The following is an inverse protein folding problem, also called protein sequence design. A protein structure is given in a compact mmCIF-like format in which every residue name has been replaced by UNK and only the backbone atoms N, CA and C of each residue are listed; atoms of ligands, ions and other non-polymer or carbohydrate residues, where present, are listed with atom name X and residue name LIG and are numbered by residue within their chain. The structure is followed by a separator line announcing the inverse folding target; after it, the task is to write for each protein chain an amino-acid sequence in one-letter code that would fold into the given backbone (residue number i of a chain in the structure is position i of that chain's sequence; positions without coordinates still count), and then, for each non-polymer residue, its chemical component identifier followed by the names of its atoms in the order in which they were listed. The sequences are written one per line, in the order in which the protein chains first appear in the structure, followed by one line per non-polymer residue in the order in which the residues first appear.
data_IF_060393812401
#
_entry.id   IF_060393812401
#
_cell.length_a   1.000
_cell.length_b   1.000
_cell.length_c   1.000
_cell.angle_alpha   90.00
_cell.angle_beta   90.00
_cell.angle_gamma   90.00
#
_symmetry.space_group_name_H-M   'P 1'
#
loop_
_entity.id
_entity.type
_entity.pdbx_description
1 polymer ?
#
# COMPACT_ATOMS: atom_id res chain seq x y z
N UNK A 1 -0.32 69.88 -30.85
CA UNK A 1 0.83 68.34 -31.72
C UNK A 1 -0.12 67.23 -31.22
N UNK A 2 -0.89 66.82 -30.81
CA UNK A 2 -1.06 65.37 -29.82
C UNK A 2 -1.31 64.15 -31.08
N UNK A 3 -0.32 63.63 -31.32
CA UNK A 3 -0.05 62.05 -31.76
C UNK A 3 -0.96 61.14 -30.79
N UNK A 4 -2.45 60.91 -31.17
CA UNK A 4 -2.77 59.77 -30.72
C UNK A 4 -2.61 58.40 -31.40
N UNK A 5 -1.85 57.51 -31.15
CA UNK A 5 -1.27 56.25 -31.80
C UNK A 5 -2.49 55.14 -30.97
N UNK A 6 -3.04 54.66 -31.98
CA UNK A 6 -4.36 53.54 -32.20
C UNK A 6 -3.39 52.44 -32.06
N UNK A 7 -3.43 51.67 -30.84
CA UNK A 7 -3.23 50.10 -30.69
C UNK A 7 -4.46 49.11 -30.86
N UNK A 8 -3.70 48.65 -31.88
CA UNK A 8 -5.06 47.65 -32.67
C UNK A 8 -4.84 46.68 -31.76
N UNK A 9 -5.46 46.02 -30.92
CA UNK A 9 -5.36 44.54 -29.97
C UNK A 9 -5.58 43.62 -31.06
N UNK A 10 -4.64 42.62 -31.31
CA UNK A 10 -5.15 41.46 -31.98
C UNK A 10 -5.35 40.10 -31.00
N UNK A 11 -6.78 40.17 -30.78
CA UNK A 11 -7.12 39.12 -29.54
C UNK A 11 -6.81 37.94 -30.41
N UNK A 12 -5.69 37.40 -30.48
CA UNK A 12 -5.27 35.97 -30.96
C UNK A 12 -6.16 34.67 -29.36
N UNK A 13 -6.90 34.06 -30.24
CA UNK A 13 -8.26 32.96 -29.37
C UNK A 13 -6.90 32.31 -29.25
N UNK A 14 -6.17 32.21 -28.00
CA UNK A 14 -5.14 31.53 -27.27
C UNK A 14 -6.38 30.48 -26.83
N UNK A 15 -7.19 29.47 -27.27
CA UNK A 15 -7.29 28.23 -26.28
C UNK A 15 -6.47 27.81 -25.25
N UNK A 16 -6.03 27.82 -24.84
CA UNK A 16 -5.35 27.17 -23.54
C UNK A 16 -6.37 25.85 -23.28
N UNK A 17 -6.12 24.90 -24.20
CA UNK A 17 -6.21 23.40 -23.86
C UNK A 17 -5.95 23.10 -22.33
N UNK A 18 -5.90 23.56 -21.30
CA UNK A 18 -5.85 22.83 -20.01
C UNK A 18 -6.13 21.76 -20.12
N UNK A 19 -4.63 20.90 -20.99
CA UNK A 19 -5.00 19.37 -20.24
C UNK A 19 -5.17 19.21 -19.11
N UNK A 20 -6.10 18.85 -18.60
CA UNK A 20 -6.38 18.14 -17.72
C UNK A 20 -5.44 16.82 -17.55
N UNK A 21 -4.39 16.84 -16.78
CA UNK A 21 -3.42 15.48 -16.71
C UNK A 21 -4.32 14.52 -16.56
N UNK A 22 -4.67 13.74 -17.95
CA UNK A 22 -5.21 12.21 -17.80
C UNK A 22 -4.35 11.67 -16.50
N UNK A 23 -5.33 11.37 -15.83
CA UNK A 23 -4.82 10.35 -14.35
C UNK A 23 -4.18 9.26 -15.17
N UNK A 24 -2.71 8.60 -14.86
CA UNK A 24 -2.66 7.71 -14.89
C UNK A 24 -3.59 6.91 -14.12
N UNK A 25 -4.11 5.72 -15.13
CA UNK A 25 -5.32 4.85 -14.68
C UNK A 25 -4.33 4.13 -13.37
N UNK A 26 -4.69 4.49 -12.51
CA UNK A 26 -4.62 3.61 -10.76
C UNK A 26 -3.87 2.49 -10.84
N UNK A 27 -2.29 2.84 -11.37
CA UNK A 27 -1.27 1.84 -11.70
C UNK A 27 -1.25 2.17 -9.98
N UNK A 28 -1.16 1.05 -8.77
CA UNK A 28 -0.45 1.30 -7.88
C UNK A 28 1.00 0.64 -7.38
N UNK A 29 1.83 1.52 -7.20
CA UNK A 29 2.93 1.43 -6.96
C UNK A 29 3.34 0.17 -6.26
N UNK A 30 4.70 -1.15 -7.06
CA UNK A 30 5.15 -1.74 -5.96
C UNK A 30 4.38 -2.84 -5.88
N UNK A 31 5.46 -4.35 -5.72
CA UNK A 31 4.53 -5.13 -4.67
C UNK A 31 4.83 -5.06 -3.51
N UNK A 32 3.81 -5.36 -2.26
CA UNK A 32 4.26 -5.87 -1.00
C UNK A 32 4.91 -7.60 -0.96
N UNK A 33 4.27 -8.20 -1.34
CA UNK A 33 5.12 -9.50 -1.17
C UNK A 33 5.72 -10.11 -2.53
N UNK A 34 6.97 -10.62 -2.36
CA UNK A 34 7.36 -11.51 -3.54
C UNK A 34 7.76 -12.48 -3.22
N UNK A 35 7.41 -13.98 -3.80
CA UNK A 35 7.20 -15.15 -3.70
C UNK A 35 8.63 -15.77 -3.43
N UNK A 36 9.97 -15.16 -3.86
CA UNK A 36 11.09 -15.30 -4.07
C UNK A 36 11.96 -14.97 -2.85
N UNK A 37 10.63 -14.12 -1.66
CA UNK A 37 11.29 -13.86 -0.62
C UNK A 37 12.10 -14.88 0.31
N UNK A 38 12.91 -15.49 0.87
CA UNK A 38 13.64 -16.70 1.29
C UNK A 38 12.53 -17.08 3.09
N UNK A 39 12.19 -16.40 3.24
CA UNK A 39 11.20 -16.40 4.44
C UNK A 39 10.10 -17.10 3.91
N UNK A 40 9.94 -17.62 3.00
CA UNK A 40 8.54 -18.24 2.37
C UNK A 40 9.02 -19.49 1.93
N UNK A 41 10.13 -20.15 2.25
CA UNK A 41 10.58 -21.38 2.19
C UNK A 41 10.15 -22.15 3.00
N UNK A 42 10.24 -21.76 4.95
CA UNK A 42 9.92 -22.58 5.79
C UNK A 42 8.00 -22.11 6.30
N UNK A 43 7.36 -21.23 5.46
CA UNK A 43 6.03 -21.42 5.29
C UNK A 43 5.13 -22.93 4.76
N UNK A 44 5.20 -24.26 5.18
CA UNK A 44 4.09 -25.17 4.86
C UNK A 44 3.43 -25.23 4.31
N UNK A 45 2.57 -25.97 2.98
CA UNK A 45 1.39 -26.48 2.47
C UNK A 45 1.17 -28.05 3.17
N UNK A 46 1.30 -28.15 4.30
CA UNK A 46 1.56 -29.45 4.17
C UNK A 46 0.07 -30.10 4.92
N UNK A 47 -0.57 -29.35 5.38
CA UNK A 47 -1.69 -30.34 5.87
C UNK A 47 -2.52 -31.26 5.44
N UNK A 48 -2.68 -31.22 3.68
CA UNK A 48 -3.82 -32.11 3.06
C UNK A 48 -2.50 -32.89 2.12
N UNK A 49 -1.09 -32.59 2.54
CA UNK A 49 -0.43 -33.38 1.52
C UNK A 49 1.31 -34.04 2.34
N UNK A 50 1.34 -34.73 1.52
CA UNK A 50 2.71 -35.47 2.27
C UNK A 50 3.77 -35.46 1.46
N UNK A 51 3.76 -34.83 0.16
CA UNK A 51 4.61 -33.39 -0.70
C UNK A 51 4.62 -32.17 0.07
N UNK A 52 5.62 -31.81 1.02
CA UNK A 52 5.66 -30.42 1.27
C UNK A 52 5.62 -29.79 0.38
N UNK A 53 4.31 -29.05 -0.17
CA UNK A 53 4.67 -27.58 -0.69
C UNK A 53 5.33 -25.92 0.22
N UNK A 54 5.55 -25.46 -0.20
CA UNK A 54 6.09 -24.04 0.29
C UNK A 54 5.35 -22.88 -0.41
N UNK A 55 5.38 -21.50 0.24
CA UNK A 55 5.02 -20.33 -0.26
C UNK A 55 5.84 -19.55 -1.25
N UNK A 56 6.88 -19.69 -0.99
CA UNK A 56 7.89 -19.90 -2.19
C UNK A 56 7.73 -20.38 -3.15
N UNK A 57 7.66 -21.73 -3.33
CA UNK A 57 7.49 -22.48 -4.31
C UNK A 57 5.99 -22.55 -4.95
N UNK A 58 4.97 -21.93 -4.66
CA UNK A 58 3.52 -22.20 -4.86
C UNK A 58 2.20 -20.92 -4.71
N UNK A 59 2.99 -20.35 -3.83
CA UNK A 59 2.21 -18.91 -3.18
C UNK A 59 1.55 -18.08 -4.26
N UNK A 60 1.88 -18.21 -5.27
CA UNK A 60 1.90 -16.99 -6.39
C UNK A 60 0.06 -16.43 -6.52
N UNK A 61 -1.03 -17.50 -6.23
CA UNK A 61 -2.22 -17.23 -6.06
C UNK A 61 -2.32 -16.35 -4.89
N UNK A 62 -1.69 -16.56 -3.56
CA UNK A 62 -2.54 -15.94 -2.77
C UNK A 62 -1.24 -14.32 -2.64
N UNK A 63 -0.46 -14.42 -3.32
CA UNK A 63 0.65 -12.84 -2.93
C UNK A 63 0.21 -12.18 -4.23
N UNK A 64 -0.73 -12.84 -5.33
CA UNK A 64 -1.37 -12.05 -6.08
C UNK A 64 -2.46 -11.32 -5.71
N UNK A 65 -3.24 -12.24 -5.03
CA UNK A 65 -4.22 -11.53 -4.06
C UNK A 65 -4.00 -10.36 -3.21
N UNK A 66 -2.78 -10.81 -2.20
CA UNK A 66 -2.73 -9.44 -1.29
C UNK A 66 -2.03 -8.59 -2.12
N UNK A 67 -1.39 -8.87 -2.89
CA UNK A 67 -1.17 -7.73 -3.55
C UNK A 67 -1.99 -6.71 -4.77
N UNK A 68 -3.13 -7.63 -4.93
CA UNK A 68 -4.49 -6.79 -5.20
C UNK A 68 -5.10 -5.89 -4.55
N UNK A 69 -5.54 -6.38 -3.07
CA UNK A 69 -5.67 -5.35 -1.94
C UNK A 69 -5.45 -4.62 -1.96
N UNK A 70 -3.74 -4.57 -1.84
CA UNK A 70 -2.68 -3.21 -1.34
C UNK A 70 -2.97 -2.92 -2.66
N UNK A 71 -2.82 -2.88 -4.25
CA UNK A 71 -2.76 -2.33 -4.94
C UNK A 71 -4.38 -1.24 -5.37
N UNK A 72 -5.90 -2.01 -4.73
CA UNK A 72 -6.85 -1.28 -4.67
C UNK A 72 -6.87 -0.72 -3.97
N UNK A 73 -6.58 -0.38 -2.52
CA UNK A 73 -7.22 0.60 -1.27
C UNK A 73 -6.06 0.71 -0.28
N UNK A 74 -4.92 0.05 -0.86
CA UNK A 74 -3.66 0.42 0.50
C UNK A 74 -3.34 -0.86 1.30
N UNK A 75 -4.82 -1.77 1.29
CA UNK A 75 -4.88 -2.53 2.95
C UNK A 75 -3.96 -3.47 2.66
N UNK A 76 -3.35 -3.74 3.73
CA UNK A 76 -2.09 -4.77 3.57
C UNK A 76 -3.05 -6.25 4.01
N UNK A 77 -3.26 -7.26 3.37
CA UNK A 77 -3.50 -7.94 3.49
C UNK A 77 -2.68 -9.06 3.93
N UNK A 78 -3.00 -9.80 5.46
CA UNK A 78 -1.88 -11.00 6.06
C UNK A 78 -2.04 -12.01 4.74
N UNK A 79 -0.68 -12.56 4.25
CA UNK A 79 -0.61 -13.45 3.16
C UNK A 79 -0.58 -14.84 4.01
N UNK A 80 0.02 -15.53 5.47
CA UNK A 80 -0.03 -16.29 6.21
C UNK A 80 -1.84 -16.60 6.90
N UNK A 81 -2.74 -15.95 7.09
CA UNK A 81 -3.71 -15.78 7.45
C UNK A 81 -4.65 -16.38 6.01
N UNK A 82 -4.33 -15.44 5.11
CA UNK A 82 -5.01 -16.20 3.87
C UNK A 82 -4.74 -17.52 3.66
N UNK A 83 -3.15 -17.65 3.57
CA UNK A 83 -2.82 -19.13 3.18
C UNK A 83 -3.40 -20.35 3.98
N UNK A 84 -3.16 -19.94 5.00
CA UNK A 84 -4.08 -21.12 6.06
C UNK A 84 -5.27 -21.21 6.03
N UNK A 85 -6.05 -20.32 5.67
CA UNK A 85 -7.53 -20.08 5.43
C UNK A 85 -8.09 -20.79 4.72
N UNK A 86 -6.90 -20.36 3.14
CA UNK A 86 -7.15 -21.05 1.71
C UNK A 86 -6.19 -22.52 2.00
N UNK A 87 -5.89 -23.15 2.73
CA UNK A 87 -5.68 -24.61 2.73
C UNK A 87 -7.00 -24.93 3.88
N UNK A 88 -7.59 -24.62 4.73
CA UNK A 88 -8.48 -24.83 5.56
C UNK A 88 -9.56 -25.05 4.61
N UNK A 89 -10.10 -24.50 3.85
CA UNK A 89 -11.41 -24.46 2.99
C UNK A 89 -11.16 -24.90 1.70
N UNK A 90 -9.74 -25.63 1.47
CA UNK A 90 -10.06 -26.33 -0.05
C UNK A 90 -9.40 -25.50 -1.21
N UNK A 91 -9.34 -24.67 -1.04
CA UNK A 91 -9.36 -22.97 -1.81
C UNK A 91 -7.53 -23.52 -2.13
N UNK A 92 -6.57 -24.59 -1.43
CA UNK A 92 -5.30 -24.51 -2.37
C UNK A 92 -5.47 -26.18 -2.31
N UNK A 93 -4.21 -26.31 -3.56
CA UNK A 93 -4.22 -27.31 -4.27
C UNK A 93 -3.27 -28.36 -3.12
N UNK A 94 -3.60 -29.75 -2.71
CA UNK A 94 -2.85 -30.21 -2.08
C UNK A 94 -2.04 -30.92 -3.01
N UNK A 95 -0.08 -31.24 -2.54
CA UNK A 95 0.45 -31.81 -3.80
C UNK A 95 1.31 -31.47 -4.53
N UNK A 96 0.41 -31.13 -5.76
CA UNK A 96 0.77 -30.08 -6.98
C UNK A 96 1.12 -28.81 -6.75
N UNK A 97 1.04 -28.21 -5.57
CA UNK A 97 0.82 -26.52 -5.28
C UNK A 97 -0.10 -25.76 -6.01
N UNK A 98 -0.28 -24.44 -5.70
CA UNK A 98 -0.99 -23.34 -5.96
C UNK A 98 -2.33 -23.35 -5.40
N UNK A 99 -2.48 -21.95 -5.63
CA UNK A 99 -4.29 -21.73 -5.61
C UNK A 99 -5.75 -22.37 -6.47
N UNK A 100 -6.56 -22.70 -5.84
CA UNK A 100 -7.34 -23.12 -7.09
C UNK A 100 -8.56 -22.36 -7.15
N UNK A 101 -8.33 -21.19 -8.32
CA UNK A 101 -9.81 -20.36 -9.22
C UNK A 101 -10.86 -19.84 -7.97
N UNK A 102 -11.77 -21.45 -8.07
CA UNK A 102 -13.11 -20.80 -8.02
C UNK A 102 -13.23 -21.18 -6.02
N UNK A 103 -12.40 -22.71 -5.54
CA UNK A 103 -12.66 -22.91 -4.09
C UNK A 103 -12.16 -21.70 -3.28
N UNK A 104 -11.11 -20.87 -3.62
CA UNK A 104 -10.56 -19.55 -3.26
C UNK A 104 -11.29 -17.98 -3.32
N UNK A 105 -11.83 -17.50 -4.65
CA UNK A 105 -12.49 -16.21 -4.86
C UNK A 105 -13.94 -16.51 -4.75
N UNK A 106 -14.30 -17.82 -5.00
CA UNK A 106 -15.68 -18.04 -4.23
C UNK A 106 -15.86 -17.59 -2.71
N UNK A 107 -14.65 -17.33 -2.15
CA UNK A 107 -15.01 -17.50 -0.68
C UNK A 107 -14.55 -16.46 0.12
N UNK A 108 -13.81 -15.91 -0.33
CA UNK A 108 -12.44 -14.46 -0.03
C UNK A 108 -13.30 -13.58 -0.03
N UNK A 109 -14.24 -13.13 -0.53
CA UNK A 109 -15.09 -11.78 0.49
C UNK A 109 -16.01 -12.52 1.51
N UNK A 110 -16.29 -13.25 1.49
CA UNK A 110 -17.13 -14.06 2.57
C UNK A 110 -16.25 -13.65 3.86
N UNK A 111 -15.24 -14.19 4.01
CA UNK A 111 -13.69 -14.74 4.65
C UNK A 111 -13.16 -12.94 5.38
N UNK A 112 -13.08 -11.85 4.06
CA UNK A 112 -11.94 -10.74 4.03
C UNK A 112 -12.60 -9.30 3.60
N UNK A 113 -13.79 -9.45 2.50
CA UNK A 113 -13.94 -8.21 2.40
C UNK A 113 -13.93 -7.39 2.73
N UNK A 114 -15.03 -7.64 4.10
CA UNK A 114 -15.24 -6.84 5.02
C UNK A 114 -14.02 -5.79 5.70
N UNK A 115 -13.11 -6.89 5.95
CA UNK A 115 -11.91 -6.37 6.49
C UNK A 115 -10.84 -5.84 5.92
N UNK A 116 -10.67 -6.28 4.59
CA UNK A 116 -9.81 -5.55 3.49
C UNK A 116 -10.50 -4.89 2.73
N UNK A 117 -11.64 -4.39 2.92
CA UNK A 117 -12.27 -3.16 2.25
C UNK A 117 -12.37 -3.52 0.58
N UNK A 118 -12.80 -5.05 0.36
CA UNK A 118 -12.72 -5.38 -1.25
C UNK A 118 -14.17 -5.87 -1.11
N UNK A 119 -14.76 -5.93 -2.59
CA UNK A 119 -15.69 -6.99 -3.02
C UNK A 119 -15.17 -7.66 -4.32
N UNK A 120 -15.62 -9.09 -4.85
CA UNK A 120 -15.76 -9.71 -5.87
C UNK A 120 -16.88 -9.24 -6.57
N UNK A 121 -16.23 -8.53 -8.08
CA UNK A 121 -17.57 -8.29 -8.96
C UNK A 121 -17.74 -8.99 -10.03
N UNK A 122 -16.42 -10.52 -10.04
CA UNK A 122 -17.28 -11.53 -11.11
C UNK A 122 -15.63 -12.39 -11.30
N UNK A 123 -15.79 -13.43 -11.94
CA UNK A 123 -14.82 -14.42 -12.20
C UNK A 123 -14.99 -14.64 -13.86
N UNK A 124 -14.09 -14.65 -14.56
CA UNK A 124 -14.37 -14.73 -16.42
C UNK A 124 -13.20 -16.23 -16.69
N UNK A 125 -13.49 -16.32 -17.49
CA UNK A 125 -12.76 -17.67 -18.07
C UNK A 125 -12.52 -17.17 -19.50
N UNK A 126 -11.84 -16.67 -19.90
CA UNK A 126 -11.85 -14.99 -20.98
C UNK A 126 -10.23 -14.72 -20.66
N UNK A 127 -10.00 -13.34 -21.65
CA UNK A 127 -8.43 -12.71 -22.36
C UNK A 127 -8.23 -11.72 -21.75
N UNK A 128 -6.96 -10.83 -21.93
CA UNK A 128 -6.80 -9.48 -21.11
C UNK A 128 -7.64 -8.66 -22.42
N UNK A 129 -7.46 -8.80 -23.17
CA UNK A 129 -8.89 -8.02 -24.47
C UNK A 129 -10.28 -7.89 -23.87
N UNK A 130 -10.42 -8.40 -22.52
CA UNK A 130 -12.01 -8.76 -22.50
C UNK A 130 -12.50 -6.93 -22.67
N UNK A 131 -13.48 -6.90 -22.85
CA UNK A 131 -13.56 -5.35 -22.43
C UNK A 131 -14.35 -5.02 -20.83
N UNK A 132 -15.15 -6.25 -20.12
CA UNK A 132 -15.13 -5.80 -18.77
C UNK A 132 -14.34 -6.12 -17.86
N UNK A 133 -12.88 -6.70 -18.64
CA UNK A 133 -11.55 -6.53 -17.64
C UNK A 133 -11.29 -4.77 -17.79
N UNK A 134 -11.20 -4.65 -18.86
CA UNK A 134 -10.40 -3.38 -19.32
C UNK A 134 -11.65 -2.35 -18.55
N UNK A 135 -12.44 -2.07 -18.73
CA UNK A 135 -13.55 -0.97 -18.39
C UNK A 135 -13.44 -1.10 -16.59
N UNK A 136 -13.67 -2.46 -16.30
CA UNK A 136 -13.09 -2.84 -14.51
C UNK A 136 -11.61 -1.84 -14.07
N UNK A 137 -10.48 -2.22 -14.71
CA UNK A 137 -9.61 -1.31 -14.75
C UNK A 137 -9.48 0.44 -14.96
N UNK A 138 -10.06 0.45 -15.63
CA UNK A 138 -10.21 2.19 -16.08
C UNK A 138 -11.25 2.25 -15.01
N UNK A 139 -11.97 1.85 -14.40
CA UNK A 139 -13.00 2.49 -13.32
C UNK A 139 -12.22 2.47 -12.03
N UNK A 140 -10.53 1.91 -11.58
CA UNK A 140 -10.46 1.79 -10.47
C UNK A 140 -9.94 0.46 -9.69
N UNK A 141 -11.08 -0.31 -10.41
CA UNK A 141 -10.76 -1.42 -9.78
C UNK A 141 -9.52 -2.38 -10.43
N UNK A 142 -8.82 -3.46 -9.67
CA UNK A 142 -8.11 -4.56 -10.10
C UNK A 142 -8.35 -6.17 -10.53
N UNK A 143 -7.52 -6.87 -11.12
CA UNK A 143 -7.50 -8.06 -11.39
C UNK A 143 -7.01 -8.83 -10.98
N UNK A 144 -6.85 -10.57 -10.31
CA UNK A 144 -6.04 -10.60 -10.29
C UNK A 144 -6.22 -11.86 -11.25
N UNK A 145 -5.19 -12.24 -12.60
CA UNK A 145 -5.21 -13.24 -13.82
C UNK A 145 -4.34 -14.59 -13.47
N UNK A 146 -5.26 -15.26 -13.85
CA UNK A 146 -4.44 -16.83 -14.12
C UNK A 146 -4.31 -16.91 -15.17
N UNK A 147 -2.36 -17.19 -15.13
CA UNK A 147 -1.76 -17.65 -16.78
C UNK A 147 -1.40 -19.22 -16.60
N UNK A 148 -0.63 -20.00 -17.72
CA UNK A 148 -0.15 -21.19 -17.34
C UNK A 148 0.75 -21.04 -16.05
N UNK A 149 0.40 -22.30 -15.50
CA UNK A 149 0.93 -22.26 -13.89
C UNK A 149 0.86 -21.27 -13.23
N UNK A 150 0.55 -20.11 -13.15
CA UNK A 150 0.61 -18.71 -12.13
C UNK A 150 -0.50 -18.08 -11.81
N UNK A 151 0.02 -16.92 -11.00
CA UNK A 151 -1.24 -16.31 -10.85
C UNK A 151 -0.44 -14.61 -10.85
N UNK A 152 -0.81 -13.38 -11.31
CA UNK A 152 -0.04 -12.52 -11.58
C UNK A 152 -1.48 -11.29 -11.10
N UNK A 153 -1.23 -9.92 -10.85
CA UNK A 153 -1.93 -8.99 -10.80
C UNK A 153 -2.07 -7.76 -11.74
N UNK A 154 -3.32 -7.50 -12.18
CA UNK A 154 -3.37 -5.88 -13.02
C UNK A 154 -4.03 -4.97 -12.46
N UNK A 155 -3.55 -3.87 -12.32
CA UNK A 155 -3.83 -2.99 -11.36
C UNK A 155 -4.31 -2.01 -12.05
N UNK A 156 -4.27 -1.60 -13.42
CA UNK A 156 -4.19 -0.42 -14.41
C UNK A 156 -4.19 -0.98 -15.95
N UNK A 157 -4.91 0.12 -16.35
CA UNK A 157 -4.88 0.13 -18.20
C UNK A 157 -4.75 1.46 -18.71
N UNK A 158 -3.69 1.56 -19.52
CA UNK A 158 -3.20 2.48 -20.10
C UNK A 158 -3.84 2.21 -21.88
N UNK A 159 -4.84 3.39 -22.05
CA UNK A 159 -5.50 3.69 -23.40
C UNK A 159 -4.74 4.00 -24.36
N UNK A 160 -3.71 4.94 -24.23
CA UNK A 160 -2.87 5.89 -25.20
C UNK A 160 -1.98 4.44 -25.94
N UNK A 161 -1.63 3.63 -24.87
CA UNK A 161 -0.33 2.98 -25.61
C UNK A 161 -1.00 1.28 -25.58
N UNK A 162 -2.32 1.20 -25.27
CA UNK A 162 -3.15 -0.68 -25.25
C UNK A 162 -2.02 -1.26 -24.14
N UNK A 163 -1.71 -0.82 -22.76
CA UNK A 163 -0.76 -1.48 -22.23
C UNK A 163 -1.47 -1.95 -20.40
N UNK A 164 -1.24 -3.05 -19.76
CA UNK A 164 -1.48 -3.03 -18.51
C UNK A 164 -0.63 -3.13 -17.25
N UNK A 165 -0.89 -2.48 -16.46
CA UNK A 165 0.53 -2.00 -15.44
C UNK A 165 0.35 -3.12 -14.30
N UNK A 166 1.17 -3.87 -14.68
CA UNK A 166 1.05 -6.00 -13.77
C UNK A 166 2.06 -6.22 -12.77
N UNK A 167 1.84 -6.59 -11.69
CA UNK A 167 2.50 -6.96 -10.70
C UNK A 167 2.35 -8.67 -10.76
N UNK A 168 3.67 -8.88 -10.76
CA UNK A 168 4.56 -10.03 -10.63
C UNK A 168 5.02 -10.82 -9.59
N UNK A 169 4.58 -11.28 -8.48
CA UNK A 169 4.68 -11.73 -7.50
C UNK A 169 5.87 -13.00 -7.35
N UNK A 170 6.14 -13.68 -8.72
CA UNK A 170 7.21 -14.17 -8.79
C UNK A 170 7.92 -13.80 -9.97
N UNK A 171 8.89 -13.24 -10.26
CA UNK A 171 9.71 -12.97 -11.20
C UNK A 171 10.96 -14.14 -11.00
N UNK A 172 10.61 -15.24 -11.97
CA UNK A 172 11.01 -16.38 -12.14
C UNK A 172 11.97 -15.80 -13.55
N UNK A 173 13.00 -15.06 -13.98
CA UNK A 173 13.91 -14.67 -14.50
C UNK A 173 14.57 -16.17 -15.05
N UNK A 174 14.40 -16.51 -16.34
CA UNK A 174 13.68 -15.72 -17.97
C UNK A 174 12.22 -16.08 -18.16
N UNK A 175 11.85 -16.92 -17.52
CA UNK A 175 10.66 -17.42 -17.51
C UNK A 175 9.38 -17.17 -18.51
N UNK A 176 8.64 -15.15 -17.77
CA UNK A 176 7.95 -15.03 -18.11
C UNK A 176 8.42 -13.41 -19.03
N UNK A 177 9.42 -12.82 -18.70
CA UNK A 177 9.83 -11.91 -19.03
C UNK A 177 9.02 -10.61 -18.35
N UNK A 178 8.34 -10.57 -17.59
CA UNK A 178 8.15 -9.46 -16.84
C UNK A 178 8.95 -9.25 -15.21
N UNK A 179 9.33 -8.31 -15.45
CA UNK A 179 9.69 -7.32 -13.78
C UNK A 179 8.47 -7.31 -12.88
N UNK A 180 8.94 -7.23 -11.63
CA UNK A 180 8.52 -7.10 -10.23
C UNK A 180 6.67 -6.42 -10.46
N UNK A 181 6.98 -4.89 -10.86
CA UNK A 181 6.02 -4.29 -11.52
C UNK A 181 6.51 -3.40 -13.32
N UNK A 182 5.81 -3.75 -13.78
CA UNK A 182 5.58 -3.44 -14.99
C UNK A 182 4.46 -3.11 -15.74
N UNK A 183 5.02 -2.12 -17.28
CA UNK A 183 3.50 -2.27 -18.07
C UNK A 183 3.74 -2.99 -19.12
N UNK A 184 3.13 -3.86 -19.12
CA UNK A 184 2.85 -5.38 -20.50
C UNK A 184 1.92 -4.87 -21.66
N UNK A 185 2.18 -5.44 -22.76
CA UNK A 185 1.43 -5.02 -23.58
C UNK A 185 0.14 -5.87 -23.94
N UNK A 186 -1.08 -5.42 -24.45
CA UNK A 186 -2.00 -6.73 -24.71
C UNK A 186 -1.26 -7.74 -25.38
N UNK A 187 -0.24 -7.71 -26.21
CA UNK A 187 0.11 -8.92 -27.05
C UNK A 187 0.64 -10.30 -26.34
N UNK A 188 1.93 -9.41 -25.05
CA UNK A 188 2.68 -9.95 -24.34
C UNK A 188 1.27 -10.80 -23.30
N UNK A 189 0.47 -10.04 -22.68
CA UNK A 189 -0.68 -10.97 -21.92
C UNK A 189 -1.64 -11.77 -22.88
N UNK A 190 -1.57 -11.97 -23.95
CA UNK A 190 -2.25 -12.74 -25.01
C UNK A 190 -1.45 -13.99 -25.67
N UNK A 191 -0.01 -14.38 -24.87
CA UNK A 191 0.55 -15.17 -25.86
C UNK A 191 1.41 -15.89 -24.78
N UNK A 192 1.68 -17.14 -25.06
CA UNK A 192 3.11 -17.88 -23.88
C UNK A 192 2.63 -18.14 -22.64
N UNK A 193 3.56 -17.74 -21.94
CA UNK A 193 3.39 -17.62 -20.11
C UNK A 193 2.69 -17.00 -19.99
N UNK A 194 2.50 -15.89 -20.13
CA UNK A 194 1.63 -14.56 -19.63
C UNK A 194 0.00 -14.25 -20.06
N UNK A 195 0.04 -15.80 -21.22
CA UNK A 195 -1.58 -15.64 -21.77
C UNK A 195 -2.71 -15.72 -20.49
N UNK A 196 -3.29 -15.10 -20.70
CA UNK A 196 -4.34 -14.65 -19.45
C UNK A 196 -5.83 -15.54 -19.93
N UNK A 197 -5.80 -16.67 -19.54
CA UNK A 197 -7.44 -17.48 -19.57
C UNK A 197 -8.07 -17.29 -18.70
N UNK A 198 -7.69 -16.89 -17.35
CA UNK A 198 -9.22 -16.22 -16.41
C UNK A 198 -8.46 -15.21 -15.46
N UNK A 199 -9.75 -14.78 -15.23
CA UNK A 199 -9.27 -13.46 -14.27
C UNK A 199 -10.29 -13.28 -12.99
N UNK A 200 -10.22 -12.55 -12.04
CA UNK A 200 -11.01 -12.25 -10.96
C UNK A 200 -10.86 -10.89 -10.83
N UNK A 201 -12.37 -10.17 -10.75
CA UNK A 201 -12.34 -8.55 -10.43
C UNK A 201 -12.75 -8.14 -8.89
N UNK A 202 -12.18 -7.62 -8.65
CA UNK A 202 -11.61 -6.70 -7.38
C UNK A 202 -12.14 -5.21 -7.39
N UNK A 203 -12.80 -4.86 -6.69
CA UNK A 203 -12.81 -3.71 -6.24
C UNK A 203 -13.36 -2.90 -4.87
N UNK A 204 -12.89 -2.07 -4.60
CA UNK A 204 -12.66 -1.37 -3.08
C UNK A 204 -14.26 -0.91 -3.18
N UNK A 205 -14.28 -1.39 -1.56
CA UNK A 205 -15.95 -1.24 -1.04
C UNK A 205 -15.95 0.74 -0.47
N UNK A 206 -14.70 1.26 -0.15
CA UNK A 206 -14.74 2.12 0.28
C UNK A 206 -14.73 2.08 2.03
N UNK A 207 -14.81 0.92 2.55
CA UNK A 207 -14.93 0.67 4.22
C UNK A 207 -13.87 -0.02 4.58
N UNK A 208 -12.86 -0.07 4.03
CA UNK A 208 -11.70 -0.52 4.65
C UNK A 208 -11.43 0.02 6.20
N UNK A 209 -11.31 -0.46 7.85
CA UNK A 209 -10.64 0.16 8.66
C UNK A 209 -9.38 0.40 8.12
N UNK A 210 -9.36 1.63 7.79
CA UNK A 210 -8.16 1.88 7.73
C UNK A 210 -7.64 2.27 9.27
N UNK A 211 -7.51 1.41 9.94
CA UNK A 211 -7.05 1.77 11.27
C UNK A 211 -5.88 0.84 11.51
N UNK A 212 -4.46 1.76 12.18
CA UNK A 212 -3.88 1.26 12.80
C UNK A 212 -4.24 0.30 14.09
N UNK A 213 -4.16 -1.11 14.05
CA UNK A 213 -4.74 -1.71 15.57
C UNK A 213 -3.40 -0.61 16.33
N UNK A 214 -4.57 -0.26 17.88
CA UNK A 214 -4.13 0.36 18.83
C UNK A 214 -3.31 -0.36 19.56
N UNK A 215 -3.50 -1.66 19.35
CA UNK A 215 -1.79 -2.61 19.89
C UNK A 215 -0.76 -2.23 19.94
N UNK A 216 -0.50 -1.65 18.55
CA UNK A 216 0.57 -1.23 17.90
C UNK A 216 0.65 0.63 18.60
N UNK A 217 0.12 0.92 19.74
CA UNK A 217 0.26 2.22 20.44
C UNK A 217 1.59 1.56 21.99
N UNK A 218 2.86 1.35 21.19
CA UNK A 218 4.15 0.55 22.03
C UNK A 218 4.41 1.39 22.98
N UNK A 219 4.64 2.52 23.16
CA UNK A 219 4.69 3.39 24.26
C UNK A 219 3.61 3.76 25.30
N UNK A 220 2.98 3.47 23.99
CA UNK A 220 1.56 3.76 25.51
C UNK A 220 0.71 6.02 25.50
N UNK A 221 1.39 6.46 24.31
CA UNK A 221 1.43 7.75 24.28
C UNK A 221 0.02 8.01 23.82
N UNK A 222 -1.08 7.11 23.61
CA UNK A 222 -2.11 7.08 23.00
C UNK A 222 -2.06 7.55 21.68
N UNK A 223 -1.14 7.30 20.96
CA UNK A 223 -1.31 7.77 19.01
C UNK A 223 -0.37 6.45 18.48
N UNK A 224 -0.63 5.47 17.46
CA UNK A 224 0.42 5.02 16.56
C UNK A 224 1.08 5.42 15.71
N UNK A 225 2.36 6.19 16.12
CA UNK A 225 3.26 6.78 15.54
C UNK A 225 5.03 6.56 15.16
N UNK A 226 5.37 7.42 14.34
CA UNK A 226 6.93 6.68 13.96
C UNK A 226 7.89 6.65 15.27
N UNK A 227 6.97 6.85 16.40
CA UNK A 227 7.91 6.28 18.05
C UNK A 227 7.54 5.11 18.17
N UNK A 228 6.44 4.55 17.52
CA UNK A 228 6.51 2.96 17.54
C UNK A 228 7.11 2.14 16.69
N UNK A 229 7.05 2.83 15.82
CA UNK A 229 7.98 2.18 14.60
C UNK A 229 9.42 2.39 15.06
N UNK A 230 10.28 3.00 15.69
CA UNK A 230 11.19 3.11 15.90
C UNK A 230 11.73 2.46 17.20
N UNK A 231 10.85 2.16 17.70
CA UNK A 231 10.62 1.02 18.94
C UNK A 231 10.82 -0.34 18.48
N UNK A 232 10.39 -0.59 17.29
CA UNK A 232 10.04 -2.19 16.96
C UNK A 232 11.38 -1.76 16.06
N UNK A 233 12.28 -0.74 15.44
CA UNK A 233 13.67 -0.87 14.96
C UNK A 233 14.49 -1.37 16.23
N UNK A 234 14.36 -0.51 17.22
CA UNK A 234 15.13 -0.65 18.51
C UNK A 234 15.39 -2.02 19.20
N UNK A 235 13.92 -2.52 19.16
CA UNK A 235 13.87 -4.49 19.56
C UNK A 235 14.40 -4.95 18.75
N UNK A 236 13.97 -5.39 17.62
CA UNK A 236 14.71 -5.82 16.27
C UNK A 236 16.37 -5.97 16.90
N UNK A 237 16.98 -4.52 16.40
CA UNK A 237 18.64 -4.64 16.92
C UNK A 237 19.07 -4.77 18.08
N UNK A 238 18.42 -5.00 19.53
CA UNK A 238 18.20 -6.03 20.71
C UNK A 238 18.55 -7.37 20.54
N UNK A 239 17.39 -8.24 19.43
CA UNK A 239 17.62 -9.42 19.01
C UNK A 239 18.54 -10.02 18.38
N UNK A 240 19.06 -9.03 17.12
CA UNK A 240 20.57 -9.07 16.32
C UNK A 240 21.61 -9.28 17.25
N UNK A 241 21.70 -8.39 18.27
CA UNK A 241 23.13 -7.92 19.25
C UNK A 241 22.77 -9.26 20.59
N UNK A 242 22.12 -9.78 20.79
CA UNK A 242 21.64 -10.58 21.55
C UNK A 242 21.93 -9.76 23.28
N UNK A 243 21.69 -8.45 23.24
CA UNK A 243 21.88 -7.08 23.96
C UNK A 243 21.05 -6.16 24.36
N UNK A 244 20.02 -6.09 25.48
CA UNK A 244 19.19 -5.25 25.38
C UNK A 244 19.68 -3.49 25.75
N UNK A 245 19.00 -2.62 25.25
CA UNK A 245 19.21 -1.19 24.76
C UNK A 245 18.89 -0.50 26.08
N UNK A 246 19.31 0.06 26.56
CA UNK A 246 18.59 1.14 27.95
C UNK A 246 18.71 2.73 27.55
N UNK A 247 19.11 3.13 26.03
CA UNK A 247 18.78 4.25 25.90
C UNK A 247 17.93 4.82 24.96
N UNK A 248 16.48 4.09 24.54
CA UNK A 248 15.47 3.98 23.98
C UNK A 248 14.39 4.37 25.06
N UNK A 249 14.17 4.24 26.05
CA UNK A 249 13.06 4.09 27.20
C UNK A 249 12.49 2.88 27.01
N UNK A 250 12.88 1.86 26.51
CA UNK A 250 12.83 0.26 26.19
C UNK A 250 13.07 -0.40 27.81
N UNK A 251 11.64 -0.36 28.00
CA UNK A 251 11.48 -1.08 29.37
C UNK A 251 11.01 -2.80 29.00
N UNK A 252 11.34 -3.78 29.67
CA UNK A 252 10.67 -4.90 29.60
C UNK A 252 9.33 -5.19 29.70
N UNK A 253 8.36 -4.31 29.84
CA UNK A 253 6.81 -4.35 29.51
C UNK A 253 6.68 -3.84 28.12
N UNK A 254 7.70 -3.01 27.39
CA UNK A 254 7.67 -2.59 26.43
C UNK A 254 7.93 -3.61 25.34
N UNK A 255 9.48 -4.22 25.69
CA UNK A 255 9.73 -5.41 24.79
C UNK A 255 8.75 -6.94 24.79
N UNK A 256 7.95 -7.13 25.70
CA UNK A 256 6.88 -8.09 25.79
C UNK A 256 5.68 -7.60 25.01
N UNK A 257 5.07 -6.32 25.08
CA UNK A 257 3.80 -5.61 23.89
C UNK A 257 4.57 -6.20 22.42
N UNK A 258 5.87 -5.44 22.25
CA UNK A 258 6.64 -5.62 20.85
C UNK A 258 6.71 -7.18 20.40
N UNK A 259 7.10 -8.16 21.57
CA UNK A 259 7.13 -9.52 20.93
C UNK A 259 6.01 -9.69 20.67
N UNK A 260 4.89 -9.58 21.05
CA UNK A 260 3.28 -10.13 20.91
C UNK A 260 2.63 -9.70 20.06
N UNK A 261 2.65 -8.29 19.48
CA UNK A 261 1.84 -7.34 18.84
C UNK A 261 2.47 -7.06 17.48
N UNK A 262 4.07 -6.47 17.18
CA UNK A 262 5.17 -6.17 16.25
C UNK A 262 5.06 -6.98 15.37
N UNK A 263 5.11 -8.14 15.48
CA UNK A 263 5.30 -8.85 14.08
C UNK A 263 3.99 -8.82 12.96
N UNK A 264 4.10 -7.88 12.36
CA UNK A 264 3.05 -6.99 11.40
C UNK A 264 2.90 -7.33 10.45
N UNK A 265 4.09 -8.39 9.57
CA UNK A 265 4.19 -9.10 8.38
C UNK A 265 3.67 -10.32 8.63
N UNK A 266 3.63 -10.66 9.97
CA UNK A 266 3.22 -12.23 10.78
C UNK A 266 4.51 -12.71 10.14
N UNK A 267 5.75 -12.71 10.21
CA UNK A 267 6.87 -13.71 9.61
C UNK A 267 7.40 -14.65 10.80
N UNK A 268 6.86 -14.36 11.89
CA UNK A 268 7.06 -15.12 12.91
C UNK A 268 8.60 -14.69 13.98
N UNK A 269 8.81 -13.12 13.48
CA UNK A 269 9.61 -12.52 14.18
C UNK A 269 9.83 -10.83 14.04
N UNK A 270 10.18 -10.08 14.81
CA UNK A 270 9.62 -8.73 14.86
C UNK A 270 11.70 -8.50 14.57
N UNK A 271 11.16 -7.56 12.96
CA UNK A 271 12.20 -7.45 12.31
C UNK A 271 11.80 -5.73 12.20
N UNK A 272 13.33 -4.92 11.04
CA UNK A 272 13.19 -4.14 10.40
C UNK A 272 12.22 -3.49 9.73
N UNK A 273 11.30 -4.82 9.05
CA UNK A 273 10.67 -4.60 7.91
C UNK A 273 8.97 -4.33 8.28
N UNK A 274 8.84 -5.04 9.52
CA UNK A 274 7.74 -4.67 10.70
C UNK A 274 7.58 -2.98 10.80
N UNK A 275 8.82 -2.56 11.74
CA UNK A 275 8.89 -0.57 11.33
C UNK A 275 8.59 -0.51 10.30
N UNK A 276 8.84 -0.71 8.72
CA UNK A 276 9.24 0.17 7.43
C UNK A 276 7.73 0.05 7.34
N UNK A 277 7.00 -1.13 7.80
CA UNK A 277 4.96 -1.34 7.50
C UNK A 277 4.55 -0.29 8.26
N UNK A 278 4.51 -0.39 9.29
CA UNK A 278 4.41 0.82 10.67
C UNK A 278 4.54 1.73 10.49
N UNK A 279 5.57 2.44 10.01
CA UNK A 279 5.75 4.05 9.23
C UNK A 279 4.98 4.29 7.99
N UNK A 280 4.76 3.31 7.29
CA UNK A 280 4.17 3.51 5.91
C UNK A 280 2.54 3.27 6.31
N UNK A 281 1.74 2.26 7.11
CA UNK A 281 0.76 2.70 7.46
C UNK A 281 0.40 3.64 8.13
N UNK A 282 1.38 4.60 8.78
CA UNK A 282 1.36 5.96 9.29
C UNK A 282 0.89 7.24 8.28
N UNK A 283 1.73 6.41 7.24
CA UNK A 283 1.96 7.56 6.48
C UNK A 283 0.52 7.82 5.36
N UNK A 284 -0.08 6.22 5.28
CA UNK A 284 -0.78 6.06 4.35
C UNK A 284 -2.15 6.40 4.90
N UNK A 285 -2.42 6.41 6.59
CA UNK A 285 -3.47 6.82 6.89
C UNK A 285 -3.86 8.38 7.55
N UNK A 286 -2.31 8.77 7.44
CA UNK A 286 -2.58 10.15 7.74
C UNK A 286 -2.51 10.80 7.18
N UNK A 287 -3.84 11.91 6.20
CA UNK A 287 -3.69 12.80 4.90
C UNK A 287 -2.84 13.65 5.57
N UNK A 288 -2.20 13.99 4.45
CA UNK A 288 -1.00 15.62 4.62
C UNK A 288 -1.69 16.60 4.93
N UNK A 289 -0.89 17.10 6.34
CA UNK A 289 -1.69 17.91 6.96
C UNK A 289 -1.93 17.91 8.28
N UNK A 290 -2.46 16.36 8.29
CA UNK A 290 -2.53 15.70 10.15
C UNK A 290 -1.34 15.67 10.89
N UNK A 291 -0.74 16.45 10.79
CA UNK A 291 0.93 16.49 11.62
C UNK A 291 0.61 16.20 13.46
N UNK A 292 -1.03 15.55 13.91
CA UNK A 292 -0.68 15.39 15.10
C UNK A 292 -1.41 13.68 15.24
N UNK A 293 -1.58 13.39 14.20
CA UNK A 293 -2.05 12.10 13.84
C UNK A 293 -3.20 11.39 14.61
N UNK A 294 -4.18 12.49 14.52
CA UNK A 294 -5.68 12.09 15.43
C UNK A 294 -6.69 11.88 14.03
N UNK A 295 -6.37 11.67 13.03
CA UNK A 295 -7.08 11.30 11.85
C UNK A 295 -7.88 12.70 11.25
N UNK A 296 -7.91 14.02 11.92
CA UNK A 296 -8.66 15.05 12.09
C UNK A 296 -7.81 16.40 10.92
N UNK A 297 -7.58 16.39 10.20
CA UNK A 297 -7.51 17.54 9.86
C UNK A 297 -7.68 18.70 9.99
N UNK A 298 -7.11 19.48 10.74
CA UNK A 298 -7.48 20.77 11.98
C UNK A 298 -6.64 21.83 12.39
N UNK A 299 -7.18 22.89 12.75
CA UNK A 299 -6.54 24.14 13.70
C UNK A 299 -5.66 23.55 14.66
N UNK A 300 -5.42 22.41 15.29
CA UNK A 300 -4.47 22.10 15.88
C UNK A 300 -3.07 21.45 14.97
N UNK A 301 -3.57 20.82 13.65
CA UNK A 301 -2.61 20.97 13.11
C UNK A 301 -1.98 22.09 12.90
N UNK A 302 -2.23 22.90 12.08
CA UNK A 302 -1.97 24.11 11.74
C UNK A 302 -1.13 24.75 12.57
N UNK A 303 -1.57 24.81 14.37
CA UNK A 303 -1.09 25.16 15.26
C UNK A 303 0.03 24.23 15.44
N UNK A 304 0.57 23.08 15.21
CA UNK A 304 1.78 21.80 15.79
C UNK A 304 2.81 22.33 14.30
N UNK A 305 2.03 23.00 12.96
CA UNK A 305 3.69 22.92 11.82
C UNK A 305 3.56 24.44 12.43
N UNK A 306 2.79 25.49 12.35
CA UNK A 306 3.73 27.28 12.92
C UNK A 306 4.35 27.26 14.11
N UNK A 307 3.89 26.19 15.16
CA UNK A 307 4.74 25.94 16.40
C UNK A 307 6.48 25.51 16.09
N UNK A 308 6.29 24.66 15.29
CA UNK A 308 7.48 23.78 14.30
C UNK A 308 8.35 24.70 13.74
N UNK A 309 7.71 25.57 12.99
CA UNK A 309 8.07 26.37 12.00
C UNK A 309 8.88 27.80 12.88
N UNK A 310 8.40 28.17 14.07
CA UNK A 310 8.44 29.26 14.85
C UNK A 310 9.98 28.79 15.86
N UNK A 311 9.99 27.56 16.51
CA UNK A 311 11.23 26.90 17.24
C UNK A 311 12.24 26.98 16.21
N UNK A 312 12.17 25.96 14.92
CA UNK A 312 13.15 25.77 14.04
C UNK A 312 13.80 27.37 13.09
N UNK A 313 12.97 27.97 13.49
CA UNK A 313 12.92 29.70 12.74
C UNK A 313 14.10 30.60 14.04
N UNK A 314 13.63 29.96 15.19
CA UNK A 314 14.33 30.82 16.61
C UNK A 314 15.99 29.85 16.97
N UNK A 315 16.34 29.19 16.33
CA UNK A 315 17.51 28.19 16.26
C UNK A 315 17.57 27.69 17.85
N UNK A 316 15.93 27.24 18.25
CA UNK A 316 16.38 26.61 20.13
C UNK A 316 15.91 25.04 20.14
N UNK A 317 16.87 24.46 19.50
CA UNK A 317 17.08 22.98 19.89
C UNK A 317 16.52 22.20 21.02
N UNK A 318 15.81 22.88 21.99
CA UNK A 318 15.44 22.76 23.42
C UNK A 318 14.09 22.20 23.69
N UNK A 319 13.08 22.37 22.81
CA UNK A 319 12.13 22.20 23.16
C UNK A 319 11.47 20.99 23.11
N UNK A 320 11.17 20.04 24.79
CA UNK A 320 10.87 18.83 24.48
C UNK A 320 9.47 18.28 23.47
N UNK A 321 10.14 17.81 22.87
CA UNK A 321 9.11 17.24 21.21
C UNK A 321 8.58 15.90 21.49
N UNK A 322 8.06 16.12 22.54
CA UNK A 322 6.70 14.90 22.41
C UNK A 322 6.17 14.44 21.44
N UNK A 323 6.25 13.60 20.67
CA UNK A 323 5.54 13.15 19.47
C UNK A 323 5.61 13.74 17.93
N UNK A 324 5.27 15.51 18.23
CA UNK A 324 5.28 16.19 17.06
C UNK A 324 6.15 16.34 16.01
N UNK A 325 7.62 16.45 16.30
CA UNK A 325 8.55 16.49 15.29
C UNK A 325 8.73 15.25 14.35
N UNK A 326 8.21 14.13 14.68
CA UNK A 326 7.85 13.29 13.44
C UNK A 326 7.31 13.36 12.45
N UNK A 327 5.91 13.70 12.79
CA UNK A 327 4.58 13.70 12.16
C UNK A 327 4.99 15.23 11.22
N UNK A 328 5.56 16.24 12.06
CA UNK A 328 5.50 17.03 11.03
C UNK A 328 6.53 17.61 10.22
N UNK A 329 7.52 16.75 10.51
CA UNK A 329 9.08 16.30 9.20
C UNK A 329 8.19 15.54 8.01
N UNK A 330 7.15 14.75 8.00
CA UNK A 330 6.80 13.78 7.69
C UNK A 330 5.51 14.26 6.90
N UNK A 331 4.60 14.94 7.46
CA UNK A 331 3.41 15.36 6.77
C UNK A 331 3.06 17.30 6.50
N UNK A 332 3.76 17.89 7.29
CA UNK A 332 3.87 19.26 7.63
C UNK A 332 4.28 19.76 6.42
N UNK A 333 4.88 19.59 5.29
CA UNK A 333 5.43 19.88 4.13
C UNK A 333 4.13 20.03 3.01
N UNK A 334 2.61 20.39 3.74
CA UNK A 334 1.30 20.00 2.33
C UNK A 334 1.37 20.89 1.63
N UNK A 335 2.18 21.79 0.70
CA UNK A 335 2.21 22.24 -0.05
C UNK A 335 3.23 21.75 -1.30
N UNK A 336 3.67 20.44 -0.41
CA UNK A 336 4.81 20.07 -1.20
C UNK A 336 6.01 20.71 -1.79
N UNK A 337 6.14 21.96 -1.65
CA UNK A 337 7.45 22.79 -1.91
C UNK A 337 8.60 22.91 -1.18
N UNK A 338 8.88 21.63 -0.50
CA UNK A 338 10.18 20.98 0.54
C UNK A 338 10.41 22.09 1.44
N UNK A 339 9.97 22.71 1.82
CA UNK A 339 9.89 23.47 2.97
C UNK A 339 8.56 23.91 3.94
N UNK A 340 9.04 23.50 5.19
CA UNK A 340 7.81 23.23 6.03
C UNK A 340 7.78 24.66 6.40
N UNK A 341 6.82 25.77 6.45
CA UNK A 341 6.62 26.97 7.03
C UNK A 341 5.03 27.55 7.04
N UNK A 342 5.27 28.60 7.70
CA UNK A 342 3.89 28.98 7.82
C UNK A 342 2.49 29.14 6.28
N UNK A 343 3.16 28.43 5.32
CA UNK A 343 2.02 28.38 3.99
C UNK A 343 1.48 27.08 4.18
N UNK A 344 2.03 26.62 4.89
CA UNK A 344 1.73 25.06 4.85
C UNK A 344 0.53 24.99 6.09
N UNK A 345 0.67 25.40 7.36
CA UNK A 345 -0.21 25.76 8.26
C UNK A 345 -1.39 26.37 7.51
N UNK A 346 -1.18 27.76 7.02
CA UNK A 346 -2.62 28.20 5.85
C UNK A 346 -3.07 27.53 5.05
N UNK A 347 -2.51 26.15 4.31
CA UNK A 347 -2.95 25.51 3.63
C UNK A 347 -3.90 24.56 4.16
N UNK A 348 -3.29 23.76 5.35
CA UNK A 348 -4.35 22.98 6.08
C UNK A 348 -5.38 23.69 6.52
N UNK A 349 -5.14 24.74 7.18
CA UNK A 349 -6.80 25.34 7.61
C UNK A 349 -7.67 26.17 6.22
N UNK A 350 -6.62 25.93 5.25
CA UNK A 350 -8.00 26.68 3.78
C UNK A 350 -8.42 25.12 3.72
N UNK A 351 -7.40 24.03 3.75
CA UNK A 351 -8.31 22.55 3.31
C UNK A 351 -9.33 22.21 4.29
N UNK A 352 -9.09 22.75 5.91
CA UNK A 352 -10.28 22.16 6.81
C UNK A 352 -11.21 23.34 6.98
N UNK A 353 -11.35 24.53 6.64
CA UNK A 353 -12.36 24.85 6.21
C UNK A 353 -13.18 25.15 4.62
N UNK A 354 -12.08 24.09 3.74
CA UNK A 354 -13.34 23.79 2.16
C UNK A 354 -13.66 22.67 2.63
N UNK A 355 -13.37 21.77 3.54
CA UNK A 355 -13.73 20.37 4.05
C UNK A 355 -15.33 20.39 4.85
N UNK A 356 -15.31 21.77 5.21
CA UNK A 356 -16.33 21.82 6.69
C UNK A 356 -18.13 22.16 6.12
N UNK A 357 -17.87 22.06 5.04
CA UNK A 357 -19.07 22.86 4.34
C UNK A 357 -20.36 21.69 3.77
#
# INVERSE_FOLDING_TARGET
MNYKKTITLLLSAMTLTVSTPHLAANAADGIIYDQHDAKWSEVKFDKYSTTASTMELSGCGIFSFCNAIYALNGTIADAYEVADWAVNIGGYRPGAGGTYRYPFYQQVEEAFGERYGFRVDGYYTGAVTDEVLIDHLKNGGVAVVNVPWHFMTITGYNEENETYHVLECAVDMPKRGLEADSWATAETMSTGRTEVGWYVLLSDTGTSDRTIPASLDLNCDGMVNSIDASLITARYSEILNDTPLSDYGMTDDIRNTIDTCADIDHNGAVTQRDADILLRWINEMNAAGDVNCDSIIDGRDATAILTYYAFSSADNSTAETTGLDSGINLLGDFNSDGIIDARDASDVLTHYAQSSV
#
